data_IF_369448983817
#
_entry.id   IF_369448983817
#
_cell.length_a   1.000
_cell.length_b   1.000
_cell.length_c   1.000
_cell.angle_alpha   90.00
_cell.angle_beta   90.00
_cell.angle_gamma   90.00
#
_symmetry.space_group_name_H-M   'P 1'
#
loop_
_entity.id
_entity.type
_entity.pdbx_description
1 polymer ?
#
# COMPACT_ATOMS: atom_id res chain seq x y z
N UNK A 1 -1.00 -15.34 -5.89
CA UNK A 1 -0.22 -15.09 -7.03
C UNK A 1 1.18 -15.37 -7.02
N UNK A 2 2.00 -15.98 -8.11
CA UNK A 2 3.19 -15.94 -8.26
C UNK A 2 4.14 -14.89 -8.63
N UNK A 3 4.83 -14.23 -7.77
CA UNK A 3 5.66 -13.16 -7.33
C UNK A 3 7.04 -13.59 -9.06
N UNK A 4 7.14 -13.11 -10.24
CA UNK A 4 7.84 -13.20 -11.13
C UNK A 4 9.14 -12.96 -10.78
N UNK A 5 10.22 -13.49 -10.71
CA UNK A 5 11.47 -13.79 -10.71
C UNK A 5 11.66 -12.10 -10.99
N UNK A 6 12.61 -11.01 -10.73
CA UNK A 6 13.15 -9.45 -10.42
C UNK A 6 13.63 -9.23 -12.54
N UNK A 7 14.89 -10.68 -12.03
CA UNK A 7 15.23 -10.69 -13.77
C UNK A 7 14.57 -11.99 -14.97
N UNK A 8 13.98 -11.35 -15.61
CA UNK A 8 13.53 -12.49 -16.92
C UNK A 8 14.60 -12.99 -17.72
N UNK A 9 13.80 -13.80 -18.32
CA UNK A 9 15.02 -14.70 -19.60
C UNK A 9 15.55 -13.82 -20.68
N UNK A 10 14.74 -12.93 -21.08
CA UNK A 10 15.62 -12.12 -22.05
C UNK A 10 16.30 -11.25 -21.27
N UNK A 11 16.13 -10.43 -20.22
CA UNK A 11 17.34 -9.80 -19.27
C UNK A 11 18.41 -10.74 -19.26
N UNK A 12 18.55 -12.12 -18.94
CA UNK A 12 19.25 -12.57 -18.40
C UNK A 12 20.51 -13.11 -19.65
N UNK A 13 19.57 -13.18 -21.11
CA UNK A 13 20.29 -13.65 -22.37
C UNK A 13 20.41 -12.23 -23.08
N UNK A 14 20.05 -10.88 -22.75
CA UNK A 14 20.83 -9.75 -23.19
C UNK A 14 22.16 -9.45 -22.39
N UNK A 15 22.39 -9.54 -21.22
CA UNK A 15 23.48 -8.68 -20.23
C UNK A 15 24.30 -10.44 -20.28
N UNK A 16 23.78 -11.87 -20.21
CA UNK A 16 24.97 -12.49 -20.36
C UNK A 16 24.17 -13.77 -21.17
N UNK A 17 25.05 -13.78 -22.56
CA UNK A 17 24.66 -14.59 -23.80
C UNK A 17 25.19 -15.94 -23.41
N UNK A 18 24.08 -16.92 -23.83
CA UNK A 18 24.82 -18.25 -23.31
C UNK A 18 25.27 -18.85 -21.59
N UNK A 19 24.72 -17.84 -20.71
CA UNK A 19 24.37 -18.38 -19.35
C UNK A 19 22.86 -18.85 -19.69
N UNK A 20 22.96 -20.07 -18.24
CA UNK A 20 21.97 -20.63 -17.72
C UNK A 20 20.97 -19.38 -16.77
N UNK A 21 19.77 -19.06 -18.19
CA UNK A 21 18.93 -18.13 -16.96
C UNK A 21 18.25 -18.84 -15.36
N UNK A 22 18.26 -20.24 -15.40
CA UNK A 22 18.13 -20.57 -14.05
C UNK A 22 19.20 -20.30 -13.15
N UNK A 23 20.59 -20.66 -13.52
CA UNK A 23 21.75 -20.37 -12.83
C UNK A 23 22.00 -18.72 -12.18
N UNK A 24 22.22 -17.78 -13.28
CA UNK A 24 21.95 -16.49 -13.31
C UNK A 24 20.75 -16.42 -11.69
N UNK A 25 19.74 -16.73 -11.69
CA UNK A 25 18.39 -16.07 -10.89
C UNK A 25 19.00 -16.64 -9.71
N UNK A 26 19.65 -17.51 -9.64
CA UNK A 26 20.53 -18.50 -8.43
C UNK A 26 21.50 -17.71 -7.84
N UNK A 27 22.03 -17.22 -8.45
CA UNK A 27 23.28 -16.87 -8.16
C UNK A 27 22.65 -15.25 -7.84
N UNK A 28 22.09 -14.82 -8.32
CA UNK A 28 21.17 -13.51 -8.08
C UNK A 28 20.38 -13.56 -6.64
N UNK A 29 19.90 -14.52 -6.53
CA UNK A 29 19.26 -14.41 -5.10
C UNK A 29 20.21 -14.89 -4.23
N UNK A 30 21.27 -15.52 -4.10
CA UNK A 30 22.27 -15.69 -3.29
C UNK A 30 23.10 -14.60 -2.76
N UNK A 31 23.14 -13.96 -3.81
CA UNK A 31 24.21 -12.49 -3.75
C UNK A 31 22.84 -11.22 -3.17
N UNK A 32 21.63 -11.73 -3.35
CA UNK A 32 20.94 -10.67 -2.41
C UNK A 32 20.69 -10.84 -0.85
N UNK A 33 20.28 -12.58 -0.72
CA UNK A 33 20.81 -12.86 0.57
C UNK A 33 21.84 -12.71 1.10
N UNK A 34 22.84 -13.16 0.24
CA UNK A 34 23.91 -12.70 1.56
C UNK A 34 24.37 -11.13 1.75
N UNK A 35 23.53 -10.03 0.63
CA UNK A 35 23.96 -8.96 1.51
C UNK A 35 22.44 -8.62 2.27
N UNK A 36 21.30 -9.05 2.64
CA UNK A 36 20.25 -8.91 3.91
C UNK A 36 20.71 -9.07 4.84
N UNK A 37 20.35 -7.74 5.68
CA UNK A 37 20.91 -7.61 6.54
C UNK A 37 19.85 -8.26 7.86
N UNK A 38 19.84 -9.23 7.92
CA UNK A 38 18.94 -9.79 8.65
C UNK A 38 19.23 -10.77 10.18
N UNK A 39 20.71 -10.78 10.12
CA UNK A 39 21.06 -11.68 11.09
C UNK A 39 21.82 -10.32 12.63
N UNK A 40 21.46 -11.26 13.58
CA UNK A 40 22.00 -10.33 15.15
C UNK A 40 23.49 -11.16 15.56
N UNK A 41 23.91 -10.38 16.38
CA UNK A 41 25.06 -11.18 17.26
C UNK A 41 24.19 -10.96 18.68
N UNK A 42 24.66 -11.85 19.59
CA UNK A 42 24.07 -11.76 21.30
C UNK A 42 25.51 -12.35 21.91
N UNK A 43 25.28 -11.48 23.31
CA UNK A 43 26.71 -11.95 24.09
C UNK A 43 25.90 -11.93 25.55
N UNK A 44 26.18 -13.00 26.29
CA UNK A 44 25.55 -13.63 27.45
C UNK A 44 24.09 -13.17 27.66
N UNK A 45 23.02 -12.97 26.64
CA UNK A 45 21.66 -12.83 26.80
C UNK A 45 21.64 -10.89 25.98
N UNK A 46 22.15 -10.54 25.96
CA UNK A 46 22.19 -9.08 25.42
C UNK A 46 22.43 -9.38 24.11
N UNK A 47 21.63 -8.75 23.22
CA UNK A 47 22.12 -7.91 21.73
C UNK A 47 23.19 -7.20 21.43
N UNK A 48 24.05 -7.15 20.00
CA UNK A 48 25.40 -6.53 20.05
C UNK A 48 24.33 -4.81 18.96
N UNK A 49 25.01 -3.87 19.59
CA UNK A 49 24.07 -2.68 19.11
C UNK A 49 25.20 -2.76 17.46
N UNK A 50 24.42 -1.99 16.30
CA UNK A 50 25.41 -1.53 15.30
C UNK A 50 26.18 -0.56 15.59
N UNK A 51 27.36 -0.75 14.78
CA UNK A 51 28.39 0.54 14.82
C UNK A 51 29.39 0.14 16.14
N UNK A 52 29.58 -0.98 16.93
CA UNK A 52 30.05 -1.16 17.93
C UNK A 52 29.86 -0.37 18.93
N UNK A 53 28.73 0.14 19.06
CA UNK A 53 27.70 0.60 20.00
C UNK A 53 27.57 0.29 21.45
N UNK A 54 28.37 -0.52 22.14
CA UNK A 54 27.77 -1.64 23.17
C UNK A 54 26.61 -2.54 23.08
N UNK A 55 25.61 -3.14 23.69
CA UNK A 55 24.94 -4.23 24.09
C UNK A 55 23.59 -2.92 24.09
N UNK A 56 22.22 -4.62 23.84
CA UNK A 56 20.88 -3.98 24.38
C UNK A 56 20.24 -5.14 24.67
N UNK A 57 19.47 -5.48 25.58
CA UNK A 57 18.51 -5.94 26.14
C UNK A 57 17.33 -6.66 24.89
N UNK A 58 16.96 -5.48 24.21
CA UNK A 58 15.99 -4.72 23.26
C UNK A 58 16.33 -5.35 22.10
N UNK A 59 15.82 -6.83 21.11
CA UNK A 59 15.78 -6.87 19.17
C UNK A 59 15.58 -5.59 18.76
N UNK A 60 14.67 -5.03 19.08
CA UNK A 60 14.33 -3.77 18.16
C UNK A 60 16.00 -2.67 18.35
N UNK A 61 16.58 -2.63 19.10
CA UNK A 61 17.55 -1.88 19.17
C UNK A 61 18.77 -2.49 18.86
N UNK A 62 19.07 -4.00 18.23
CA UNK A 62 19.65 -4.35 17.81
C UNK A 62 20.58 -4.14 16.70
N UNK A 63 21.94 -4.42 16.22
CA UNK A 63 22.38 -4.13 15.22
C UNK A 63 21.90 -5.64 14.10
N UNK A 64 21.73 -5.02 12.40
CA UNK A 64 21.29 -5.90 11.79
C UNK A 64 22.31 -6.37 10.55
N UNK A 65 23.20 -7.30 10.50
CA UNK A 65 23.74 -7.72 9.90
C UNK A 65 24.07 -8.60 9.19
N UNK A 66 24.75 -8.30 7.80
CA UNK A 66 24.76 -10.01 6.81
C UNK A 66 25.62 -11.20 7.78
N UNK A 67 25.06 -12.44 6.76
CA UNK A 67 25.30 -13.53 8.10
C UNK A 67 26.99 -13.34 7.74
N UNK A 68 28.09 -12.72 7.12
CA UNK A 68 29.30 -12.80 7.07
C UNK A 68 29.76 -12.01 7.75
N UNK A 69 29.21 -10.73 7.97
CA UNK A 69 29.42 -9.75 9.14
C UNK A 69 29.42 -10.09 10.30
N UNK A 70 28.30 -11.50 10.67
CA UNK A 70 27.67 -11.52 11.79
C UNK A 70 28.82 -12.51 12.28
N UNK A 71 29.07 -13.15 11.32
CA UNK A 71 29.98 -14.64 11.69
C UNK A 71 31.86 -14.22 12.19
N UNK A 72 31.54 -12.47 11.40
CA UNK A 72 33.32 -11.95 10.88
C UNK A 72 33.25 -11.61 13.10
N UNK A 73 32.26 -10.58 13.10
CA UNK A 73 32.55 -10.40 14.36
C UNK A 73 31.91 -11.31 15.88
N UNK A 74 31.40 -12.71 15.43
CA UNK A 74 31.49 -13.64 16.38
C UNK A 74 32.69 -14.23 16.25
N UNK A 75 33.32 -14.25 15.34
CA UNK A 75 34.27 -15.19 15.60
C UNK A 75 35.77 -14.20 15.96
N UNK A 76 35.54 -13.13 16.99
CA UNK A 76 36.73 -12.48 17.74
C UNK A 76 36.23 -13.36 19.52
N UNK A 77 35.45 -13.58 19.47
CA UNK A 77 34.68 -14.43 20.68
C UNK A 77 33.97 -15.58 20.11
N UNK A 78 34.62 -16.72 20.48
CA UNK A 78 33.50 -17.74 19.61
C UNK A 78 32.41 -18.44 20.36
N UNK A 79 33.80 -18.13 21.76
CA UNK A 79 32.35 -19.01 23.05
C UNK A 79 31.62 -18.27 23.41
N UNK A 80 31.53 -16.63 23.25
CA UNK A 80 30.89 -15.85 24.09
C UNK A 80 29.85 -14.96 22.85
N UNK A 81 30.20 -15.29 21.64
CA UNK A 81 29.05 -14.45 20.77
C UNK A 81 27.98 -16.14 20.44
N UNK A 82 26.76 -15.81 19.77
CA UNK A 82 26.17 -16.38 18.81
C UNK A 82 25.77 -15.46 18.18
N UNK A 83 25.54 -16.13 16.67
CA UNK A 83 24.89 -15.75 15.42
C UNK A 83 23.69 -16.49 15.39
N UNK A 84 22.81 -15.62 15.22
CA UNK A 84 20.62 -15.75 14.77
C UNK A 84 20.36 -14.93 14.06
N UNK A 85 19.71 -15.94 12.93
CA UNK A 85 18.62 -15.11 12.43
C UNK A 85 17.68 -14.81 12.89
N UNK A 86 17.06 -13.29 12.84
CA UNK A 86 15.98 -11.94 13.42
C UNK A 86 14.85 -13.07 13.71
N UNK A 87 14.84 -14.21 12.68
CA UNK A 87 12.93 -14.53 13.13
C UNK A 87 13.33 -15.72 13.89
N UNK A 88 14.52 -16.05 14.23
CA UNK A 88 14.57 -17.19 15.20
C UNK A 88 14.19 -16.51 16.94
N UNK A 89 14.81 -14.69 16.64
CA UNK A 89 13.87 -14.28 18.12
C UNK A 89 12.80 -13.91 18.17
N UNK A 90 11.95 -13.84 18.60
CA UNK A 90 10.43 -13.06 19.11
C UNK A 90 10.91 -11.99 19.15
N UNK A 91 9.75 -11.03 18.69
CA UNK A 91 9.54 -9.67 18.60
C UNK A 91 9.06 -9.51 20.45
N UNK A 92 9.38 -8.04 20.42
CA UNK A 92 8.67 -7.74 21.70
C UNK A 92 6.78 -7.66 21.91
N UNK A 93 6.38 -8.11 22.92
CA UNK A 93 5.19 -8.13 22.51
C UNK A 93 4.13 -7.06 22.39
N UNK A 94 4.87 -6.14 22.81
CA UNK A 94 4.44 -4.72 22.06
C UNK A 94 4.28 -4.83 20.51
N UNK A 95 5.55 -5.19 20.02
CA UNK A 95 5.69 -5.21 18.54
C UNK A 95 5.02 -6.16 17.95
N UNK A 96 4.48 -7.23 18.18
CA UNK A 96 3.71 -8.55 18.02
C UNK A 96 2.18 -8.25 17.51
N UNK A 97 1.84 -7.14 18.90
CA UNK A 97 0.73 -6.42 19.04
C UNK A 97 0.47 -5.41 17.75
N UNK A 98 1.59 -4.89 17.64
CA UNK A 98 1.31 -3.30 16.78
C UNK A 98 1.38 -4.12 15.50
N UNK A 99 1.93 -5.23 14.84
CA UNK A 99 1.98 -5.72 13.63
C UNK A 99 0.79 -6.73 13.19
N UNK A 100 0.06 -7.14 14.07
CA UNK A 100 -1.50 -7.41 14.18
C UNK A 100 -2.51 -6.87 14.55
N UNK A 101 -2.29 -5.33 14.33
CA UNK A 101 -3.00 -4.31 14.35
C UNK A 101 -3.31 -3.64 13.35
N UNK A 102 -1.65 -3.33 12.52
CA UNK A 102 -1.42 -3.30 11.58
C UNK A 102 -2.34 -3.95 10.39
N UNK A 103 -2.10 -5.24 10.07
CA UNK A 103 -2.50 -5.88 9.36
C UNK A 103 -4.04 -6.35 9.45
N UNK A 104 -4.59 -5.87 10.29
CA UNK A 104 -6.09 -5.75 10.67
C UNK A 104 -6.25 -4.37 10.12
N UNK A 105 -5.65 -3.46 10.15
CA UNK A 105 -6.14 -1.91 9.21
C UNK A 105 -6.02 -2.15 7.86
N UNK A 106 -4.50 -3.08 7.56
CA UNK A 106 -4.64 -2.63 6.42
C UNK A 106 -5.65 -3.67 4.99
N UNK A 107 -6.04 -4.71 6.09
CA UNK A 107 -7.21 -5.26 5.46
C UNK A 107 -8.81 -4.80 5.52
N UNK A 108 -8.54 -3.66 6.53
CA UNK A 108 -9.81 -2.79 6.77
C UNK A 108 -9.88 -1.89 5.30
N UNK A 109 -8.66 -1.14 5.26
CA UNK A 109 -8.60 -0.51 3.97
C UNK A 109 -8.54 -0.91 2.90
N UNK A 110 -7.90 -2.17 2.52
CA UNK A 110 -8.11 -2.67 1.48
C UNK A 110 -9.88 -3.20 1.16
N UNK A 111 -10.42 -3.85 2.01
CA UNK A 111 -11.52 -3.85 1.90
C UNK A 111 -12.37 -2.77 1.82
N UNK A 112 -12.54 -1.65 2.00
CA UNK A 112 -13.20 -0.09 2.16
C UNK A 112 -12.97 0.45 0.76
N UNK A 113 -11.72 0.18 0.37
CA UNK A 113 -11.09 0.94 -1.02
C UNK A 113 -11.85 -0.28 -2.39
N UNK A 114 -11.94 -1.67 -2.34
CA UNK A 114 -12.56 -2.78 -3.04
C UNK A 114 -13.80 -1.91 -2.58
N UNK A 115 -14.49 -1.61 -1.79
CA UNK A 115 -16.21 -1.39 -2.20
C UNK A 115 -16.48 0.19 -2.70
N UNK A 116 -15.64 1.05 -2.76
CA UNK A 116 -15.70 2.22 -3.58
C UNK A 116 -15.50 2.21 -4.86
N UNK A 117 -14.36 0.96 -5.30
CA UNK A 117 -14.12 0.98 -6.31
C UNK A 117 -14.55 -0.06 -7.65
N UNK A 118 -15.62 -0.86 -6.78
CA UNK A 118 -16.67 -1.56 -7.24
C UNK A 118 -17.50 -0.97 -7.71
N UNK A 119 -18.02 -0.96 -9.13
CA UNK A 119 -19.39 -0.14 -9.84
C UNK A 119 -20.19 -0.82 -9.61
N UNK A 120 -21.13 -0.17 -8.55
CA UNK A 120 -22.49 -0.85 -8.13
C UNK A 120 -24.35 -0.22 -9.62
N UNK A 121 -24.28 -1.08 -9.99
CA UNK A 121 -25.74 -0.56 -11.51
C UNK A 121 -26.86 -0.45 -10.81
N UNK A 122 -27.35 -1.47 -10.15
CA UNK A 122 -28.73 -2.15 -9.67
C UNK A 122 -29.08 -1.14 -8.97
N UNK A 123 -28.63 -1.02 -7.72
CA UNK A 123 -29.13 -0.08 -6.45
C UNK A 123 -28.72 1.22 -6.59
N UNK A 124 -29.48 1.90 -6.91
CA UNK A 124 -29.44 3.38 -7.55
C UNK A 124 -28.93 4.59 -6.03
N UNK A 125 -29.38 4.17 -4.94
CA UNK A 125 -28.81 4.88 -3.96
C UNK A 125 -27.27 4.36 -3.24
N UNK A 126 -27.18 2.81 -3.70
CA UNK A 126 -26.48 2.95 -2.45
C UNK A 126 -24.77 3.02 -3.87
N UNK A 127 -25.34 3.31 -5.28
CA UNK A 127 -24.35 3.21 -6.21
C UNK A 127 -24.25 4.79 -6.48
N UNK A 128 -24.84 5.32 -6.34
CA UNK A 128 -24.65 7.39 -6.11
C UNK A 128 -23.84 7.33 -4.79
N UNK A 129 -24.05 6.67 -3.91
CA UNK A 129 -23.50 6.97 -2.45
C UNK A 129 -21.53 6.26 -2.36
N UNK A 130 -21.55 5.31 -3.09
CA UNK A 130 -20.15 4.80 -3.12
C UNK A 130 -19.48 5.37 -4.35
N UNK A 131 -20.03 5.67 -5.82
CA UNK A 131 -19.37 6.09 -6.90
C UNK A 131 -19.48 7.81 -6.06
N UNK A 132 -19.75 8.86 -5.37
CA UNK A 132 -19.68 9.66 -5.21
C UNK A 132 -18.05 9.65 -4.18
N UNK A 133 -18.03 8.68 -3.18
CA UNK A 133 -16.96 8.32 -2.48
C UNK A 133 -15.93 8.14 -3.43
N UNK A 134 -15.78 7.20 -4.49
CA UNK A 134 -14.88 7.39 -5.51
C UNK A 134 -14.62 8.34 -6.11
N UNK A 135 -15.00 9.09 -6.68
CA UNK A 135 -14.98 10.69 -7.29
C UNK A 135 -14.04 11.39 -6.55
N UNK A 136 -14.71 11.58 -5.22
CA UNK A 136 -13.64 11.90 -3.73
C UNK A 136 -11.77 11.75 -3.71
N UNK A 137 -12.23 10.46 -3.85
CA UNK A 137 -11.13 9.49 -3.56
C UNK A 137 -10.17 9.36 -5.20
N UNK A 138 -10.68 9.80 -6.42
CA UNK A 138 -10.07 9.98 -7.53
C UNK A 138 -9.50 11.11 -7.46
N UNK A 139 -9.99 12.06 -7.49
CA UNK A 139 -9.69 13.68 -7.75
C UNK A 139 -9.74 14.38 -6.48
N UNK A 140 -9.36 14.06 -5.15
CA UNK A 140 -9.35 14.46 -4.47
C UNK A 140 -10.37 15.81 -3.92
N UNK A 141 -10.72 15.75 -3.00
CA UNK A 141 -11.90 17.29 -2.37
C UNK A 141 -11.51 18.67 -2.71
N UNK A 142 -9.96 18.60 -2.38
CA UNK A 142 -9.40 19.84 -3.26
C UNK A 142 -9.94 20.58 -4.23
N UNK A 143 -9.85 19.54 -5.35
CA UNK A 143 -9.75 19.57 -6.77
C UNK A 143 -11.77 20.08 -6.93
N UNK A 144 -12.36 19.45 -5.87
CA UNK A 144 -13.83 20.03 -5.43
C UNK A 144 -14.34 21.24 -5.16
N UNK A 145 -13.22 22.03 -4.11
CA UNK A 145 -13.69 23.05 -3.09
C UNK A 145 -13.01 24.34 -3.82
N UNK A 146 -12.47 24.48 -5.39
CA UNK A 146 -12.34 25.12 -6.09
C UNK A 146 -13.31 25.28 -7.29
N UNK A 147 -14.12 24.34 -7.31
CA UNK A 147 -15.25 24.84 -8.02
C UNK A 147 -16.68 25.73 -8.37
N UNK A 148 -16.98 26.53 -8.75
CA UNK A 148 -17.94 27.35 -8.70
C UNK A 148 -19.41 26.79 -9.14
N UNK A 149 -20.45 27.06 -9.26
CA UNK A 149 -21.58 26.62 -10.01
C UNK A 149 -21.77 26.32 -11.02
N UNK A 150 -21.14 26.94 -12.19
CA UNK A 150 -21.19 26.57 -13.56
C UNK A 150 -20.37 25.33 -13.56
N UNK A 151 -19.16 25.34 -12.80
CA UNK A 151 -18.34 23.95 -13.19
C UNK A 151 -18.71 22.64 -12.86
N UNK A 152 -19.76 22.92 -11.72
CA UNK A 152 -20.65 21.69 -11.23
C UNK A 152 -21.45 21.43 -12.61
N UNK A 153 -22.29 22.25 -13.17
CA UNK A 153 -23.28 22.51 -13.98
C UNK A 153 -22.93 21.78 -15.64
N UNK A 154 -21.66 22.07 -15.57
CA UNK A 154 -21.13 21.44 -16.43
C UNK A 154 -20.53 19.78 -16.64
N UNK A 155 -20.14 19.81 -15.23
CA UNK A 155 -19.71 18.23 -14.92
C UNK A 155 -21.44 17.49 -15.09
N UNK A 156 -21.88 17.74 -14.41
CA UNK A 156 -23.47 16.97 -14.51
C UNK A 156 -23.66 17.09 -15.67
N UNK A 157 -23.93 18.21 -16.57
CA UNK A 157 -24.60 18.01 -17.80
C UNK A 157 -23.44 17.07 -19.07
N UNK A 158 -22.29 17.08 -18.89
CA UNK A 158 -21.59 15.82 -19.06
C UNK A 158 -21.67 14.23 -18.71
N UNK A 159 -21.78 14.06 -17.47
CA UNK A 159 -22.18 12.80 -16.93
C UNK A 159 -23.96 12.18 -17.31
N UNK A 160 -24.48 13.23 -17.42
CA UNK A 160 -25.53 12.98 -17.85
C UNK A 160 -25.95 12.27 -19.61
N UNK A 161 -24.82 13.64 -20.28
CA UNK A 161 -24.76 12.92 -21.81
C UNK A 161 -24.52 11.89 -22.09
N UNK A 162 -23.36 11.51 -21.69
CA UNK A 162 -22.48 9.83 -21.51
C UNK A 162 -24.09 8.80 -20.96
N UNK A 163 -24.58 8.75 -20.26
CA UNK A 163 -25.90 8.26 -19.80
C UNK A 163 -26.65 8.09 -21.08
N UNK A 164 -27.21 9.16 -21.29
CA UNK A 164 -28.12 9.40 -22.69
C UNK A 164 -27.48 8.61 -23.96
N UNK A 165 -26.07 8.64 -24.20
CA UNK A 165 -25.58 8.47 -25.51
C UNK A 165 -25.19 6.58 -25.14
N UNK A 166 -24.91 6.20 -23.76
CA UNK A 166 -24.85 4.32 -23.88
C UNK A 166 -26.95 4.20 -23.57
N UNK A 167 -27.43 5.11 -23.47
CA UNK A 167 -28.71 4.36 -24.02
C UNK A 167 -29.33 4.26 -25.19
N UNK A 168 -28.95 5.51 -25.79
CA UNK A 168 -29.02 5.86 -27.02
C UNK A 168 -28.66 4.55 -28.49
N UNK A 169 -27.45 4.23 -27.85
CA UNK A 169 -26.53 2.93 -28.05
C UNK A 169 -26.87 1.26 -27.76
N UNK A 170 -27.78 1.28 -26.69
CA UNK A 170 -28.09 0.17 -26.51
C UNK A 170 -27.51 -0.38 -25.28
N UNK A 171 -26.55 0.22 -25.08
CA UNK A 171 -25.53 -0.18 -24.09
C UNK A 171 -26.25 -0.11 -22.07
N UNK A 172 -26.94 -1.32 -22.00
CA UNK A 172 -27.94 -0.61 -20.62
C UNK A 172 -26.67 -0.59 -19.42
N UNK A 173 -26.21 -1.30 -19.39
CA UNK A 173 -24.67 -1.56 -18.64
C UNK A 173 -24.22 -0.46 -18.06
N UNK A 174 -23.54 0.30 -19.50
CA UNK A 174 -23.21 1.78 -19.30
C UNK A 174 -23.70 2.79 -18.85
N UNK A 175 -24.66 2.67 -19.41
CA UNK A 175 -26.42 4.02 -19.11
C UNK A 175 -26.58 3.91 -17.48
N UNK A 176 -27.16 2.91 -16.93
CA UNK A 176 -26.89 2.47 -15.40
C UNK A 176 -26.09 3.26 -14.47
N UNK A 177 -24.60 2.68 -15.32
CA UNK A 177 -23.52 3.52 -14.19
C UNK A 177 -23.35 4.76 -14.45
N UNK A 178 -23.60 5.37 -15.71
CA UNK A 178 -23.35 6.61 -16.21
C UNK A 178 -24.40 7.99 -15.38
N UNK A 179 -25.89 7.22 -15.00
CA UNK A 179 -26.78 7.61 -14.69
C UNK A 179 -26.49 7.56 -13.08
N UNK A 180 -25.61 6.66 -12.53
CA UNK A 180 -25.07 6.32 -11.16
C UNK A 180 -24.26 7.90 -11.00
N UNK A 181 -23.16 7.59 -11.53
CA UNK A 181 -22.36 8.71 -11.81
C UNK A 181 -22.65 10.27 -11.94
N UNK A 182 -23.88 10.59 -12.38
CA UNK A 182 -24.37 12.04 -12.29
C UNK A 182 -25.08 12.46 -11.32
N UNK A 183 -25.49 11.01 -10.51
CA UNK A 183 -26.19 11.48 -9.35
C UNK A 183 -25.21 11.54 -8.00
N UNK A 184 -24.36 10.78 -8.23
CA UNK A 184 -23.33 10.82 -7.40
C UNK A 184 -22.49 12.17 -7.50
N UNK A 185 -22.26 12.78 -8.63
CA UNK A 185 -22.13 14.58 -8.93
C UNK A 185 -23.00 15.52 -8.53
N UNK A 186 -24.13 15.30 -8.91
CA UNK A 186 -24.86 16.19 -7.74
C UNK A 186 -25.04 16.23 -5.82
N UNK A 187 -24.80 14.69 -5.46
CA UNK A 187 -24.07 14.37 -3.99
C UNK A 187 -23.18 15.22 -3.47
N UNK A 188 -22.23 15.45 -4.35
CA UNK A 188 -21.00 15.81 -4.00
C UNK A 188 -21.15 17.44 -4.21
N UNK A 189 -21.93 18.16 -5.55
CA UNK A 189 -22.51 19.54 -5.47
C UNK A 189 -23.35 19.62 -4.34
N UNK A 190 -24.21 18.98 -3.53
CA UNK A 190 -25.07 19.32 -2.80
C UNK A 190 -24.31 19.31 -1.37
N UNK A 191 -23.44 18.58 -1.12
CA UNK A 191 -22.27 18.79 -0.16
C UNK A 191 -21.77 19.96 -0.01
N UNK A 192 -21.00 20.16 -1.18
CA UNK A 192 -20.46 21.65 -1.60
C UNK A 192 -21.23 22.51 -0.95
N UNK A 193 -22.67 22.90 -1.30
CA UNK A 193 -23.17 23.96 -1.22
C UNK A 193 -23.41 24.22 0.29
N UNK A 194 -23.67 22.72 1.36
CA UNK A 194 -24.11 22.69 2.32
C UNK A 194 -22.84 23.23 3.21
N UNK A 195 -21.83 22.97 3.12
CA UNK A 195 -20.53 22.76 4.19
C UNK A 195 -20.15 21.27 4.23
N UNK A 196 -21.00 20.43 4.30
CA UNK A 196 -20.55 19.13 4.61
C UNK A 196 -19.73 18.71 4.25
N UNK A 197 -18.47 18.29 4.91
CA UNK A 197 -17.38 18.05 4.14
C UNK A 197 -17.19 16.42 5.12
N UNK A 198 -17.14 15.45 4.07
CA UNK A 198 -16.79 14.13 4.83
C UNK A 198 -15.10 14.11 4.98
N UNK A 199 -14.67 14.97 4.55
CA UNK A 199 -13.20 14.77 4.95
C UNK A 199 -12.87 14.37 6.46
N UNK A 200 -11.93 13.84 6.96
CA UNK A 200 -10.54 13.71 7.85
C UNK A 200 -9.57 14.94 7.60
N UNK A 201 -9.65 16.14 8.48
CA UNK A 201 -9.64 17.34 8.37
C UNK A 201 -8.47 17.27 9.99
N UNK A 202 -7.52 16.83 10.23
CA UNK A 202 -6.75 16.28 11.67
C UNK A 202 -5.83 17.84 11.65
N UNK A 203 -6.54 18.66 13.18
CA UNK A 203 -5.73 19.92 13.31
C UNK A 203 -6.64 21.36 12.22
N UNK A 204 -7.37 21.24 11.56
CA UNK A 204 -7.98 23.00 11.42
C UNK A 204 -9.51 22.72 11.28
N UNK A 205 -10.13 23.76 12.35
CA UNK A 205 -11.44 23.93 12.57
C UNK A 205 -12.34 23.97 11.55
N UNK A 206 -13.55 23.01 11.38
CA UNK A 206 -14.14 23.07 9.97
C UNK A 206 -14.96 24.19 9.85
N UNK A 207 -15.25 24.36 8.57
CA UNK A 207 -15.81 25.91 8.01
C UNK A 207 -16.79 26.28 8.65
N UNK A 208 -16.97 27.63 9.30
CA UNK A 208 -18.41 28.09 9.17
C UNK A 208 -19.69 27.92 8.34
#
# INVERSE_FOLDING_TARGET
MSTQHPLSDQQVAEFWPGADPADIRRQFDALIAAGRREWLIRKYGYFYRPNRAGYTMEKVAAGRYTKVEADREAAVEPHNFTVMHESEVPDAPEVETLKARLATAERERDRLHGMINSPETEDWLKGATLEAAHQIERYSAEHDAGKNPLDWFWLIGYLAQKATSAALAGDTHKAKHHTISTAAALLNWHRHLTGESTLMRPGIEPRQ
#
